data_IF_240419443654
#
_entry.id   IF_240419443654
#
_cell.length_a   1.000
_cell.length_b   1.000
_cell.length_c   1.000
_cell.angle_alpha   90.00
_cell.angle_beta   90.00
_cell.angle_gamma   90.00
#
_symmetry.space_group_name_H-M   'P 1'
#
loop_
_entity.id
_entity.type
_entity.pdbx_description
1 polymer ?
#
# COMPACT_ATOMS: atom_id res chain seq x y z
N UNK A 1 33.19 -2.68 -19.90
CA UNK A 1 31.77 -2.07 -20.40
C UNK A 1 31.09 -3.16 -20.81
N UNK A 2 30.72 -3.68 -19.73
CA UNK A 2 29.31 -4.76 -19.63
C UNK A 2 27.96 -4.00 -19.30
N UNK A 3 27.58 -2.82 -19.98
CA UNK A 3 26.17 -2.64 -19.72
C UNK A 3 24.72 -3.51 -20.16
N UNK A 4 24.85 -4.35 -19.75
CA UNK A 4 23.49 -4.64 -20.45
C UNK A 4 22.12 -3.14 -20.96
N UNK A 5 22.47 -2.74 -22.07
CA UNK A 5 21.31 -2.08 -22.56
C UNK A 5 20.16 -2.35 -21.85
N UNK A 6 19.50 -2.02 -21.37
CA UNK A 6 18.19 -1.90 -20.82
C UNK A 6 18.19 -2.37 -19.29
N UNK A 7 19.34 -2.22 -18.60
CA UNK A 7 19.25 -3.57 -17.34
C UNK A 7 18.02 -3.00 -16.04
N UNK A 8 18.08 -1.54 -16.24
CA UNK A 8 16.99 -0.61 -15.40
C UNK A 8 15.19 -1.36 -15.81
N UNK A 9 15.31 -0.82 -17.09
CA UNK A 9 13.72 -1.25 -17.69
C UNK A 9 13.55 -2.79 -17.07
N UNK A 10 14.45 -3.73 -17.52
CA UNK A 10 14.05 -5.37 -17.11
C UNK A 10 13.87 -5.32 -15.55
N UNK A 11 14.77 -4.78 -15.14
CA UNK A 11 14.57 -5.11 -13.77
C UNK A 11 13.24 -4.35 -12.46
N UNK A 12 12.76 -2.98 -13.55
CA UNK A 12 11.48 -2.62 -12.81
C UNK A 12 10.42 -3.19 -13.13
N UNK A 13 10.54 -4.17 -14.56
CA UNK A 13 9.14 -4.74 -15.40
C UNK A 13 9.40 -6.04 -14.17
N UNK A 14 10.32 -6.58 -13.90
CA UNK A 14 10.37 -7.96 -13.46
C UNK A 14 10.10 -7.72 -11.47
N UNK A 15 10.50 -6.75 -11.67
CA UNK A 15 9.99 -6.71 -9.80
C UNK A 15 8.48 -6.04 -9.87
N UNK A 16 8.15 -5.25 -10.52
CA UNK A 16 6.57 -5.08 -10.89
C UNK A 16 5.58 -6.75 -10.61
N UNK A 17 5.91 -7.53 -12.00
CA UNK A 17 5.80 -8.29 -12.48
C UNK A 17 5.60 -9.20 -10.67
N UNK A 18 7.02 -9.45 -10.08
CA UNK A 18 7.17 -10.13 -9.06
C UNK A 18 6.05 -9.50 -8.12
N UNK A 19 5.51 -8.06 -7.49
CA UNK A 19 4.61 -8.09 -6.78
C UNK A 19 3.55 -8.00 -7.14
N UNK A 20 3.27 -8.06 -8.34
CA UNK A 20 1.76 -8.02 -8.79
C UNK A 20 1.35 -9.80 -8.20
N UNK A 21 2.19 -10.47 -8.54
CA UNK A 21 2.37 -12.00 -8.32
C UNK A 21 1.08 -11.85 -6.76
N UNK A 22 1.67 -11.02 -6.16
CA UNK A 22 1.34 -11.39 -4.60
C UNK A 22 1.78 -12.30 -3.68
N UNK A 23 2.65 -13.29 -4.38
CA UNK A 23 3.07 -14.44 -3.92
C UNK A 23 4.09 -13.71 -2.46
N UNK A 24 3.96 -14.62 -1.06
CA UNK A 24 5.36 -14.18 -0.27
C UNK A 24 6.60 -14.86 -0.63
N UNK A 25 6.68 -15.96 -1.61
CA UNK A 25 8.18 -16.23 -1.86
C UNK A 25 8.46 -15.43 -3.15
N UNK A 26 7.97 -14.40 -3.51
CA UNK A 26 8.37 -13.20 -3.78
C UNK A 26 9.37 -12.17 -3.27
N UNK A 27 9.51 -12.46 -2.10
CA UNK A 27 10.00 -11.27 -1.32
C UNK A 27 11.34 -11.88 -0.84
N UNK A 28 11.81 -13.28 -0.98
CA UNK A 28 13.39 -13.44 -1.14
C UNK A 28 14.00 -13.14 -2.21
N UNK A 29 13.50 -13.28 -3.77
CA UNK A 29 13.88 -13.42 -5.03
C UNK A 29 14.05 -12.24 -5.06
N UNK A 30 13.11 -10.83 -4.02
CA UNK A 30 13.31 -9.26 -4.50
C UNK A 30 14.86 -8.96 -3.21
N UNK A 31 14.03 -9.56 -2.01
CA UNK A 31 15.57 -9.11 -0.99
C UNK A 31 17.26 -9.74 -1.36
N UNK A 32 17.26 -10.53 -1.79
CA UNK A 32 19.01 -11.15 -2.49
C UNK A 32 18.83 -10.17 -3.46
N UNK A 33 18.19 -9.61 -4.06
CA UNK A 33 18.72 -8.40 -5.17
C UNK A 33 18.62 -6.80 -5.14
N UNK A 34 18.66 -7.05 -3.85
CA UNK A 34 18.89 -5.78 -3.21
C UNK A 34 19.86 -5.77 -2.57
N UNK A 35 20.67 -6.65 -2.72
CA UNK A 35 22.06 -6.95 -1.46
C UNK A 35 22.96 -6.08 -2.19
N UNK A 36 24.21 -5.69 -1.83
CA UNK A 36 25.47 -5.23 -2.27
C UNK A 36 26.12 -6.06 -3.14
N UNK A 37 27.10 -5.00 -4.48
CA UNK A 37 27.23 -6.12 -5.43
C UNK A 37 26.73 -5.69 -6.74
N UNK A 38 25.02 -5.84 -6.40
CA UNK A 38 24.05 -6.09 -7.42
C UNK A 38 24.16 -5.01 -8.66
N UNK A 39 23.88 -4.90 -9.84
CA UNK A 39 23.66 -3.02 -10.51
C UNK A 39 22.43 -2.14 -9.44
N UNK A 40 23.31 -0.94 -9.57
CA UNK A 40 22.09 -0.35 -9.06
C UNK A 40 20.57 0.01 -9.36
N UNK A 41 20.77 -0.16 -10.29
CA UNK A 41 19.50 -0.20 -10.84
C UNK A 41 18.56 -0.88 -10.43
N UNK A 42 19.24 -2.45 -10.47
CA UNK A 42 18.23 -3.38 -9.87
C UNK A 42 18.18 -3.45 -8.79
N UNK A 43 19.12 -2.92 -7.92
CA UNK A 43 18.70 -2.79 -6.39
C UNK A 43 17.96 -1.86 -6.03
N UNK A 44 17.22 -0.66 -6.85
CA UNK A 44 16.61 0.09 -7.22
C UNK A 44 15.17 -0.17 -7.18
N UNK A 45 14.82 -1.12 -8.30
CA UNK A 45 13.70 -1.55 -8.99
C UNK A 45 13.36 -2.34 -7.59
N UNK A 46 14.50 -3.82 -7.08
CA UNK A 46 14.28 -4.75 -6.21
C UNK A 46 13.29 -3.98 -5.12
N UNK A 47 13.75 -2.89 -4.05
CA UNK A 47 13.52 -2.37 -3.39
C UNK A 47 12.02 -1.59 -2.89
N UNK A 48 11.99 -0.82 -4.55
CA UNK A 48 10.69 -0.37 -4.93
C UNK A 48 9.44 -1.56 -4.99
N UNK A 49 10.11 -2.84 -5.65
CA UNK A 49 9.18 -3.59 -5.82
C UNK A 49 8.34 -4.67 -4.23
N UNK A 50 9.84 -4.43 -3.27
CA UNK A 50 9.88 -5.12 -2.25
C UNK A 50 8.55 -3.88 -1.39
N UNK A 51 8.57 -2.90 -1.22
CA UNK A 51 7.26 -1.85 -0.46
C UNK A 51 5.93 -2.29 -1.43
N UNK A 52 6.23 -2.51 -2.95
CA UNK A 52 4.75 -2.76 -3.72
C UNK A 52 4.21 -4.23 -3.33
N UNK A 53 4.87 -5.05 -2.92
CA UNK A 53 4.78 -6.40 -2.51
C UNK A 53 4.14 -6.48 -1.17
N UNK A 54 4.67 -5.96 0.09
CA UNK A 54 4.23 -5.71 1.37
C UNK A 54 2.89 -4.95 1.45
N UNK A 55 2.47 -3.85 0.34
CA UNK A 55 1.76 -3.49 0.73
C UNK A 55 0.50 -4.78 0.47
N UNK A 56 0.38 -5.85 -0.38
CA UNK A 56 -0.88 -6.97 -0.28
C UNK A 56 -0.48 -8.53 0.65
N UNK A 57 0.99 -7.66 1.70
CA UNK A 57 1.31 -8.82 2.59
C UNK A 57 1.41 -8.12 4.29
N UNK A 58 -0.05 -7.75 4.36
CA UNK A 58 0.15 -7.15 5.80
C UNK A 58 0.55 -7.74 7.28
N UNK A 59 0.79 -9.03 6.99
CA UNK A 59 1.27 -9.78 8.02
C UNK A 59 3.06 -9.35 7.96
N UNK A 60 3.47 -9.49 6.71
CA UNK A 60 4.73 -9.26 6.56
C UNK A 60 5.59 -7.66 6.96
N UNK A 61 4.81 -6.41 6.66
CA UNK A 61 4.51 -5.27 6.59
C UNK A 61 6.02 -4.41 7.47
N UNK A 62 5.57 -4.93 8.67
CA UNK A 62 7.03 -4.44 9.48
C UNK A 62 8.10 -4.66 9.34
N UNK A 63 8.26 -6.56 8.55
CA UNK A 63 9.49 -6.72 8.65
C UNK A 63 10.11 -6.06 7.60
N UNK A 64 9.46 -5.89 6.41
CA UNK A 64 9.62 -5.24 5.17
C UNK A 64 9.94 -4.07 5.01
N UNK A 65 9.59 -2.93 6.30
CA UNK A 65 9.82 -1.61 6.57
C UNK A 65 11.19 -1.52 7.66
N UNK A 66 11.02 -2.87 8.05
CA UNK A 66 12.55 -2.51 8.82
C UNK A 66 14.35 -3.00 7.78
N UNK A 67 13.91 -3.69 6.67
CA UNK A 67 14.67 -4.03 5.90
C UNK A 67 15.10 -2.75 4.48
N UNK A 68 13.55 -2.38 4.36
CA UNK A 68 13.66 -1.19 3.46
C UNK A 68 14.27 0.14 4.04
N UNK A 69 13.97 0.49 5.72
CA UNK A 69 14.68 1.41 6.04
C UNK A 69 16.23 1.08 6.56
N UNK A 70 16.87 -0.26 6.80
CA UNK A 70 18.48 -0.31 6.64
C UNK A 70 18.80 -0.05 4.91
N UNK A 71 18.41 -0.07 3.94
CA UNK A 71 18.70 0.23 2.49
C UNK A 71 18.39 1.22 2.09
N UNK A 72 17.86 2.28 3.03
CA UNK A 72 18.14 4.06 3.23
C UNK A 72 19.52 4.51 3.73
N UNK A 73 20.48 3.79 4.55
CA UNK A 73 21.51 3.66 5.14
C UNK A 73 22.56 3.30 3.78
N UNK A 74 22.34 2.53 2.53
CA UNK A 74 22.92 2.51 1.44
C UNK A 74 23.76 3.40 1.56
N UNK A 75 25.40 2.81 0.73
CA UNK A 75 26.03 4.30 0.00
C UNK A 75 25.82 4.67 -1.15
N UNK A 76 24.47 4.06 -1.97
CA UNK A 76 24.49 4.35 -3.38
C UNK A 76 23.17 5.18 -3.15
N UNK A 77 22.97 6.00 -4.10
CA UNK A 77 22.52 7.19 -3.74
C UNK A 77 20.77 6.07 -4.74
N UNK A 78 20.92 5.64 -6.10
CA UNK A 78 19.80 4.84 -6.14
C UNK A 78 19.15 3.82 -5.28
N UNK A 79 19.91 2.93 -4.49
CA UNK A 79 19.53 2.41 -3.43
C UNK A 79 18.43 2.58 -2.85
N UNK A 80 19.03 4.08 -2.20
CA UNK A 80 18.11 4.38 -1.08
C UNK A 80 17.16 4.80 -1.63
N UNK A 81 17.25 5.80 -2.94
CA UNK A 81 15.67 6.46 -3.59
C UNK A 81 14.73 5.00 -3.98
N UNK A 82 15.20 3.67 -4.45
CA UNK A 82 14.26 2.59 -4.65
C UNK A 82 13.94 2.06 -3.24
N UNK A 83 14.87 2.02 -1.77
CA UNK A 83 13.77 2.50 -0.93
C UNK A 83 12.95 3.21 -0.53
N UNK A 84 13.31 4.45 -0.42
CA UNK A 84 12.57 5.07 -0.14
C UNK A 84 10.87 5.23 -0.87
N UNK A 85 11.13 4.94 -1.83
CA UNK A 85 9.92 4.50 -2.96
C UNK A 85 8.98 3.51 -2.42
N UNK A 86 9.88 2.20 -2.22
CA UNK A 86 9.33 1.14 -1.12
C UNK A 86 8.25 1.23 0.10
N UNK A 87 9.45 2.42 0.65
CA UNK A 87 8.77 2.63 1.94
C UNK A 87 7.39 3.06 2.21
N UNK A 88 7.25 4.65 0.46
CA UNK A 88 6.07 4.79 0.23
C UNK A 88 4.96 3.52 -0.49
N UNK A 89 5.58 2.92 -1.29
CA UNK A 89 4.80 1.64 -1.68
C UNK A 89 3.95 0.74 -0.68
N UNK A 90 4.76 0.30 0.76
CA UNK A 90 3.73 -0.24 1.89
C UNK A 90 2.57 0.34 1.96
N UNK A 91 2.39 1.83 1.93
CA UNK A 91 1.26 2.28 2.27
C UNK A 91 1.20 3.02 3.76
N UNK A 92 2.15 2.18 4.57
CA UNK A 92 2.48 1.97 6.40
C UNK A 92 2.39 3.15 6.76
N UNK A 93 1.39 3.96 7.90
CA UNK A 93 1.94 4.88 8.55
C UNK A 93 2.77 5.06 9.41
N UNK A 94 3.58 3.92 9.64
CA UNK A 94 4.89 3.40 10.42
C UNK A 94 6.15 3.86 9.43
N UNK A 95 6.04 3.92 7.97
CA UNK A 95 7.42 4.30 7.40
C UNK A 95 7.35 5.94 7.47
N UNK A 96 6.45 6.69 8.13
CA UNK A 96 6.51 7.44 8.12
C UNK A 96 7.58 8.67 8.98
N UNK A 97 7.81 8.18 10.03
CA UNK A 97 9.43 8.34 11.04
C UNK A 97 10.20 7.94 9.87
N UNK A 98 10.60 7.28 9.13
CA UNK A 98 12.34 6.92 8.59
C UNK A 98 11.73 7.88 7.49
N UNK A 99 10.91 8.16 6.65
CA UNK A 99 11.03 8.82 5.49
C UNK A 99 11.55 10.25 6.03
N UNK A 100 10.86 10.89 7.34
CA UNK A 100 11.08 12.01 8.53
C UNK A 100 12.76 12.00 8.40
N UNK A 101 13.04 10.63 9.25
CA UNK A 101 14.77 11.07 9.06
C UNK A 101 15.25 10.71 7.73
N UNK A 102 14.90 10.57 6.53
CA UNK A 102 15.44 10.42 5.43
C UNK A 102 15.74 11.96 4.98
N UNK A 103 14.23 12.91 5.24
CA UNK A 103 14.44 14.07 4.75
C UNK A 103 14.95 15.21 5.54
N UNK A 104 15.30 14.72 6.77
CA UNK A 104 16.17 15.62 7.53
C UNK A 104 17.80 15.51 7.34
N UNK A 105 18.01 14.52 7.19
CA UNK A 105 19.74 13.98 7.54
C UNK A 105 19.89 13.94 6.36
N UNK A 106 19.20 13.88 4.91
CA UNK A 106 20.05 13.60 3.57
C UNK A 106 20.65 14.93 3.06
N UNK A 107 21.76 15.04 2.49
CA UNK A 107 22.69 16.48 1.91
C UNK A 107 22.33 16.24 0.37
N UNK A 108 21.32 14.92 -0.23
CA UNK A 108 20.53 15.16 -1.83
C UNK A 108 19.33 15.36 -1.44
N UNK A 109 19.05 16.83 -2.03
CA UNK A 109 17.65 17.56 -2.14
C UNK A 109 16.94 17.02 -2.77
N UNK A 110 17.25 16.07 -3.96
CA UNK A 110 16.60 15.21 -4.59
C UNK A 110 15.50 13.77 -3.86
N UNK A 111 16.61 13.43 -2.99
CA UNK A 111 15.97 12.62 -1.69
C UNK A 111 14.86 12.96 -0.74
N UNK A 112 15.32 14.43 -0.17
CA UNK A 112 14.74 14.74 0.80
C UNK A 112 13.09 15.07 -0.15
N UNK A 113 12.98 15.72 -1.00
CA UNK A 113 12.07 16.28 -1.79
C UNK A 113 10.99 14.94 -1.74
N UNK A 114 11.71 13.60 -2.54
CA UNK A 114 10.88 11.95 -2.37
C UNK A 114 10.58 11.72 -1.39
N UNK A 115 11.45 12.06 -0.21
CA UNK A 115 10.57 11.32 1.02
C UNK A 115 9.43 12.14 1.58
N UNK A 116 9.68 13.77 1.70
CA UNK A 116 8.69 14.79 2.08
C UNK A 116 7.06 14.70 1.16
N UNK A 117 7.18 14.30 -0.40
CA UNK A 117 6.51 13.67 -0.87
C UNK A 117 5.69 12.30 -0.65
N UNK A 118 6.70 11.91 -0.68
CA UNK A 118 6.18 10.05 0.22
C UNK A 118 4.98 10.00 1.67
N UNK A 119 5.94 11.06 2.34
CA UNK A 119 5.15 11.56 3.92
C UNK A 119 3.91 12.15 3.45
N UNK A 120 3.36 12.83 2.56
CA UNK A 120 2.26 13.62 2.03
C UNK A 120 1.29 12.84 1.41
N UNK A 121 1.94 11.67 0.59
CA UNK A 121 1.40 10.64 -0.13
C UNK A 121 0.92 9.42 0.88
N UNK A 122 1.57 8.73 1.53
CA UNK A 122 1.54 7.83 3.04
C UNK A 122 -0.13 8.89 3.59
N UNK A 123 -0.15 9.87 3.96
CA UNK A 123 -1.11 10.48 5.08
C UNK A 123 -2.41 10.55 4.36
N UNK A 124 -2.34 10.78 2.82
CA UNK A 124 -3.72 10.88 2.07
C UNK A 124 -4.18 10.06 2.11
N UNK A 125 -3.85 9.20 1.51
CA UNK A 125 -4.09 7.42 1.52
C UNK A 125 -4.39 7.00 2.52
N UNK A 126 -3.73 6.92 4.30
CA UNK A 126 -4.79 6.75 5.25
C UNK A 126 -6.00 7.11 5.22
N UNK A 127 -5.69 8.44 4.96
CA UNK A 127 -7.19 9.64 5.57
C UNK A 127 -8.36 8.71 4.58
N UNK A 128 -7.80 8.47 3.04
CA UNK A 128 -8.75 7.85 2.27
C UNK A 128 -9.40 6.33 2.42
N UNK A 129 -8.62 6.07 3.09
CA UNK A 129 -8.41 4.70 3.70
C UNK A 129 -9.66 4.01 4.58
N UNK A 130 -9.32 5.47 5.81
CA UNK A 130 -10.13 5.53 7.05
C UNK A 130 -11.69 6.06 6.23
N UNK A 131 -11.70 6.83 5.63
CA UNK A 131 -13.22 7.50 5.08
C UNK A 131 -13.59 6.61 4.36
N UNK A 132 -13.42 5.37 3.90
CA UNK A 132 -14.02 4.82 3.07
C UNK A 132 -14.05 3.65 3.99
N UNK A 133 -14.09 3.56 4.77
CA UNK A 133 -14.39 2.62 6.33
C UNK A 133 -15.58 2.80 6.92
N UNK A 134 -15.45 4.21 7.06
CA UNK A 134 -16.76 4.96 7.45
C UNK A 134 -17.85 4.65 6.70
N UNK A 135 -17.99 5.17 5.50
CA UNK A 135 -18.42 4.92 4.29
C UNK A 135 -19.21 4.07 4.28
N UNK A 136 -18.21 2.78 4.52
CA UNK A 136 -18.78 1.78 4.11
C UNK A 136 -19.51 1.20 5.32
N UNK A 137 -19.22 1.37 6.85
CA UNK A 137 -20.74 1.06 7.72
C UNK A 137 -21.35 1.51 7.58
N UNK A 138 -21.22 3.02 7.34
CA UNK A 138 -22.48 3.67 6.61
C UNK A 138 -23.73 3.07 5.64
N UNK A 139 -23.08 2.42 4.94
CA UNK A 139 -23.76 1.92 4.09
C UNK A 139 -24.71 0.80 4.38
N UNK A 140 -23.44 0.20 5.36
CA UNK A 140 -24.32 -0.83 5.46
C UNK A 140 -25.64 -1.13 6.99
N UNK A 141 -25.12 0.08 7.59
CA UNK A 141 -26.24 0.19 8.69
C UNK A 141 -27.84 0.96 7.73
N UNK A 142 -27.59 1.60 6.76
CA UNK A 142 -28.01 2.20 6.00
C UNK A 142 -29.72 0.64 5.45
N UNK A 143 -28.27 -0.13 4.52
CA UNK A 143 -29.39 -1.68 4.38
C UNK A 143 -30.27 -2.19 5.21
N UNK A 144 -29.54 -1.97 6.86
CA UNK A 144 -30.02 -2.60 7.90
C UNK A 144 -31.77 -2.25 8.52
N UNK A 145 -31.51 -1.30 8.06
CA UNK A 145 -32.56 0.10 8.24
C UNK A 145 -33.86 0.25 7.30
N UNK A 146 -33.20 -0.38 6.02
CA UNK A 146 -33.81 -0.30 5.08
C UNK A 146 -34.30 -1.32 5.01
N UNK A 147 -33.52 -3.04 5.72
CA UNK A 147 -34.74 -4.28 5.80
C UNK A 147 -35.51 -4.17 6.77
N UNK A 148 -35.43 -3.17 7.79
CA UNK A 148 -36.09 -3.00 8.91
C UNK A 148 -37.46 -2.40 8.46
N UNK A 149 -37.33 -0.98 7.73
CA UNK A 149 -38.52 -0.56 7.01
C UNK A 149 -39.44 -1.44 6.60
N UNK A 150 -38.62 -2.33 5.05
CA UNK A 150 -39.45 -3.18 4.57
C UNK A 150 -39.87 -4.44 5.29
N UNK A 151 -39.58 -4.73 5.89
CA UNK A 151 -40.50 -6.02 7.16
C UNK A 151 -41.20 -5.23 7.67
N UNK A 152 -41.36 -4.09 8.82
CA UNK A 152 -42.39 -3.16 9.44
C UNK A 152 -43.45 -2.88 8.24
N UNK A 153 -43.35 -2.60 6.91
CA UNK A 153 -44.36 -2.17 5.84
C UNK A 153 -44.90 -3.35 5.60
N UNK A 154 -43.95 -4.60 5.06
CA UNK A 154 -45.20 -5.82 4.45
C UNK A 154 -46.19 -6.09 5.83
N UNK A 155 -45.57 -6.25 7.34
CA UNK A 155 -46.28 -5.95 8.37
C UNK A 155 -47.29 -5.11 8.23
N UNK A 156 -47.62 -3.94 8.22
CA UNK A 156 -48.70 -2.90 8.06
C UNK A 156 -49.72 -3.22 7.04
N UNK A 157 -49.05 -3.81 5.18
CA UNK A 157 -49.89 -4.19 4.63
C UNK A 157 -50.78 -5.22 4.42
N UNK A 158 -50.31 -6.59 5.60
CA UNK A 158 -50.74 -7.60 5.78
C UNK A 158 -51.98 -7.15 7.22
N UNK A 159 -51.95 -6.01 7.93
CA UNK A 159 -52.76 -5.85 9.02
C UNK A 159 -53.69 -5.04 8.40
N UNK A 160 -53.44 -4.18 7.20
CA UNK A 160 -54.53 -3.09 6.45
C UNK A 160 -55.23 -4.17 5.67
N UNK A 161 -55.20 -5.19 4.79
CA UNK A 161 -54.96 -6.10 3.87
C UNK A 161 -56.90 -7.05 5.14
N UNK A 162 -55.91 -7.41 6.04
CA UNK A 162 -57.11 -8.15 6.95
C UNK A 162 -58.20 -7.43 7.74
N UNK A 163 -57.84 -6.20 7.99
CA UNK A 163 -58.78 -5.07 8.00
C UNK A 163 -59.82 -5.09 7.10
N UNK A 164 -59.64 -4.91 5.58
CA UNK A 164 -60.22 -4.56 4.81
C UNK A 164 -61.64 -6.46 4.58
N UNK A 165 -60.73 -7.37 4.73
CA UNK A 165 -61.34 -8.26 4.88
C UNK A 165 -62.42 -8.70 5.72
N UNK A 166 -62.34 -8.21 6.56
CA UNK A 166 -63.23 -8.25 8.55
C UNK A 166 -64.78 -7.08 8.00
N UNK A 167 -64.58 -6.63 7.27
CA UNK A 167 -65.72 -5.40 6.83
C UNK A 167 -66.57 -5.51 5.77
N UNK A 168 -65.90 -6.32 4.87
CA UNK A 168 -67.55 -7.00 4.10
C UNK A 168 -68.24 -8.45 4.73
#
# INVERSE_FOLDING_TARGET
>A
MDRLSQGDVIARSAAAGIAALREEKGISVLAERTAYGRPEFQRAAMGAGLGKLGYYLEKRQDELLDDLAALTRDPNYRTKLGAVDGIVGLENPKGIAQLEKVADTSVLGALRRNARRGIAEIRTKHAERAKRLEQQDELDKLKDETKELKARLTALEARVGASSKRKV
#
